data_IF_342122750446
#
_entry.id   IF_342122750446
#
_cell.length_a   1.000
_cell.length_b   1.000
_cell.length_c   1.000
_cell.angle_alpha   90.00
_cell.angle_beta   90.00
_cell.angle_gamma   90.00
#
_symmetry.space_group_name_H-M   'P 1'
#
loop_
_entity.id
_entity.type
_entity.pdbx_description
1 polymer ?
#
# COMPACT_ATOMS: atom_id res chain seq x y z
N UNK A 1 -34.76 -11.60 -23.19
CA UNK A 1 -34.24 -12.26 -22.93
C UNK A 1 -32.86 -12.52 -22.10
N UNK A 2 -33.22 -13.14 -21.09
CA UNK A 2 -32.88 -14.01 -19.97
C UNK A 2 -33.57 -15.50 -19.77
N UNK A 3 -32.58 -16.94 -19.63
CA UNK A 3 -32.00 -16.64 -18.70
C UNK A 3 -30.63 -17.97 -19.10
N UNK A 4 -29.84 -17.99 -18.12
CA UNK A 4 -28.80 -19.73 -17.32
C UNK A 4 -28.63 -20.43 -18.53
N UNK A 5 -27.24 -20.59 -19.03
CA UNK A 5 -27.06 -21.78 -19.07
C UNK A 5 -25.44 -21.88 -18.23
N UNK A 6 -25.94 -23.09 -17.02
CA UNK A 6 -25.34 -23.97 -16.11
C UNK A 6 -24.64 -25.23 -17.12
N UNK A 7 -23.18 -25.08 -16.52
CA UNK A 7 -22.63 -26.49 -16.91
C UNK A 7 -21.92 -26.82 -16.06
N UNK A 8 -22.45 -27.74 -15.20
CA UNK A 8 -21.44 -28.66 -14.17
C UNK A 8 -20.69 -29.82 -14.88
N UNK A 9 -20.03 -30.08 -15.11
CA UNK A 9 -19.62 -31.82 -15.05
C UNK A 9 -20.01 -32.94 -13.74
N UNK A 10 -20.59 -33.73 -13.72
CA UNK A 10 -20.99 -34.32 -12.47
C UNK A 10 -20.35 -35.63 -13.44
N UNK A 11 -19.56 -36.26 -13.01
CA UNK A 11 -19.16 -37.88 -13.47
C UNK A 11 -18.24 -38.47 -12.54
N UNK A 12 -18.85 -39.63 -11.96
CA UNK A 12 -18.74 -40.63 -11.17
C UNK A 12 -17.13 -40.65 -9.79
N UNK A 13 -17.73 -40.88 -8.63
CA UNK A 13 -17.67 -42.48 -8.16
C UNK A 13 -16.90 -43.01 -8.08
N UNK A 14 -16.46 -43.48 -6.58
CA UNK A 14 -15.72 -44.72 -5.86
C UNK A 14 -14.60 -45.06 -5.53
N UNK A 15 -14.80 -44.73 -4.09
CA UNK A 15 -13.74 -45.71 -3.02
C UNK A 15 -12.65 -45.17 -2.53
N UNK A 16 -12.01 -45.58 -1.29
CA UNK A 16 -12.32 -45.87 0.32
C UNK A 16 -11.65 -44.91 1.12
N UNK A 17 -13.01 -45.22 2.27
CA UNK A 17 -12.60 -44.59 3.87
C UNK A 17 -10.98 -44.27 4.08
N UNK A 18 -10.54 -43.24 4.45
CA UNK A 18 -9.45 -42.90 4.98
C UNK A 18 -9.85 -41.61 5.82
N UNK A 19 -9.79 -41.29 6.63
CA UNK A 19 -9.28 -40.33 7.78
C UNK A 19 -9.07 -38.99 7.72
N UNK A 20 -9.56 -38.06 7.35
CA UNK A 20 -8.80 -36.22 7.33
C UNK A 20 -10.17 -35.76 8.12
N UNK A 21 -10.59 -35.74 9.33
CA UNK A 21 -10.82 -34.88 10.03
C UNK A 21 -10.34 -34.09 10.12
N UNK A 22 -10.82 -32.33 9.57
CA UNK A 22 -10.76 -31.36 10.13
C UNK A 22 -9.82 -30.16 9.97
N UNK A 23 -9.04 -29.62 9.05
CA UNK A 23 -8.25 -28.13 8.98
C UNK A 23 -8.23 -28.14 7.68
N UNK A 24 -9.48 -27.61 7.31
CA UNK A 24 -10.39 -26.68 6.06
C UNK A 24 -10.23 -24.96 6.49
N UNK A 25 -8.84 -24.48 6.53
CA UNK A 25 -9.13 -23.21 7.03
C UNK A 25 -9.71 -22.21 6.03
N UNK A 26 -10.89 -21.80 5.25
CA UNK A 26 -10.87 -21.09 4.63
C UNK A 26 -10.69 -19.93 5.40
N UNK A 27 -9.25 -19.38 5.07
CA UNK A 27 -8.32 -17.78 5.00
C UNK A 27 -8.28 -17.42 3.72
N UNK A 28 -9.25 -17.41 2.58
CA UNK A 28 -9.02 -16.70 2.02
C UNK A 28 -10.04 -15.37 2.29
N UNK A 29 -9.37 -14.44 2.49
CA UNK A 29 -9.86 -12.78 3.15
C UNK A 29 -9.42 -12.37 1.74
N UNK A 30 -10.33 -12.77 0.99
CA UNK A 30 -10.76 -11.63 -0.19
C UNK A 30 -11.12 -10.16 0.07
N UNK A 31 -10.02 -9.75 0.56
CA UNK A 31 -10.34 -8.11 0.94
C UNK A 31 -10.93 -7.58 -0.05
N UNK A 32 -12.50 -7.33 0.00
CA UNK A 32 -13.43 -6.01 -1.07
C UNK A 32 -12.86 -5.11 -0.79
N UNK A 33 -11.45 -4.70 -1.39
CA UNK A 33 -11.47 -3.32 -1.69
C UNK A 33 -12.83 -2.36 -2.15
N UNK A 34 -13.03 -1.47 -0.76
CA UNK A 34 -14.45 -1.15 -0.78
C UNK A 34 -14.46 0.24 -1.80
N UNK A 35 -14.55 0.24 -2.99
CA UNK A 35 -14.49 1.00 -4.09
C UNK A 35 -15.22 2.54 -3.11
N UNK A 36 -14.09 3.44 -3.27
CA UNK A 36 -14.48 4.79 -1.86
C UNK A 36 -16.04 5.06 -2.46
N UNK A 37 -16.94 5.80 -2.19
CA UNK A 37 -18.77 5.60 -2.34
C UNK A 37 -18.40 7.04 -2.69
N UNK A 38 -17.37 7.69 -3.12
CA UNK A 38 -16.98 8.96 -3.88
C UNK A 38 -15.79 9.40 -3.85
N UNK A 39 -14.94 10.34 -4.37
CA UNK A 39 -13.83 10.75 -4.31
C UNK A 39 -14.13 12.38 -3.79
N UNK A 40 -14.68 12.98 -3.41
CA UNK A 40 -14.64 14.64 -3.16
C UNK A 40 -13.18 14.89 -4.15
N UNK A 41 -11.93 14.39 -3.09
CA UNK A 41 -10.38 14.97 -4.32
C UNK A 41 -9.48 13.49 -4.46
N UNK A 42 -9.12 13.84 -5.42
CA UNK A 42 -8.65 12.62 -6.41
C UNK A 42 -7.57 13.45 -6.53
N UNK A 43 -6.14 12.55 -5.96
CA UNK A 43 -4.84 13.00 -5.81
C UNK A 43 -4.21 11.84 -7.30
N UNK A 44 -3.76 12.67 -8.36
CA UNK A 44 -2.80 11.68 -8.74
C UNK A 44 -1.23 11.91 -8.06
N UNK A 45 -0.93 10.30 -7.77
CA UNK A 45 0.53 10.12 -7.96
C UNK A 45 0.89 10.09 -5.83
N UNK A 46 1.21 9.09 -5.56
CA UNK A 46 1.90 9.18 -4.04
C UNK A 46 2.68 9.19 -3.56
N UNK A 47 3.94 10.47 -4.32
CA UNK A 47 5.05 10.72 -4.55
C UNK A 47 5.01 11.19 -3.07
N UNK A 48 5.82 12.18 -2.91
CA UNK A 48 5.77 13.00 -1.51
C UNK A 48 4.78 14.05 -1.48
N UNK A 49 4.82 14.74 -3.02
CA UNK A 49 4.01 16.25 -2.90
C UNK A 49 2.48 15.26 -2.39
N UNK A 50 1.86 14.19 -3.53
CA UNK A 50 0.30 14.06 -3.45
C UNK A 50 0.34 13.08 -1.79
N UNK A 51 0.62 12.77 -1.18
CA UNK A 51 0.64 12.45 0.17
C UNK A 51 0.86 13.13 0.95
N UNK A 52 1.84 14.56 0.81
CA UNK A 52 1.59 15.81 1.79
C UNK A 52 0.81 16.94 1.45
N UNK A 53 0.33 17.00 0.08
CA UNK A 53 -1.30 17.36 0.34
C UNK A 53 -2.03 16.64 0.52
N UNK A 54 -2.66 16.23 0.19
CA UNK A 54 -3.72 14.61 1.29
C UNK A 54 -3.54 14.92 2.70
N UNK A 55 -1.84 14.74 2.94
CA UNK A 55 -2.15 14.99 4.73
C UNK A 55 -2.58 16.21 4.99
N UNK A 56 -2.25 17.05 4.39
CA UNK A 56 -2.50 18.72 5.09
C UNK A 56 -3.90 18.76 5.06
N UNK A 57 -4.13 18.48 3.73
CA UNK A 57 -5.65 18.64 3.68
C UNK A 57 -6.55 17.98 4.40
N UNK A 58 -6.30 16.73 4.87
CA UNK A 58 -7.17 15.88 6.05
C UNK A 58 -6.50 16.55 7.43
N UNK A 59 -5.30 16.92 7.47
CA UNK A 59 -5.36 17.42 8.74
C UNK A 59 -5.85 18.82 9.09
N UNK A 60 -6.47 19.70 8.46
CA UNK A 60 -6.36 20.90 8.37
C UNK A 60 -8.20 21.37 8.09
N UNK A 61 -8.67 19.70 8.22
CA UNK A 61 -10.00 19.41 8.31
C UNK A 61 -11.05 20.03 7.06
N UNK A 62 -10.26 20.53 6.14
CA UNK A 62 -10.67 21.08 4.90
C UNK A 62 -11.48 20.27 3.43
N UNK A 63 -11.20 18.76 3.64
CA UNK A 63 -11.84 17.42 3.75
C UNK A 63 -11.76 16.63 4.41
N UNK A 64 -12.75 15.76 4.44
CA UNK A 64 -12.70 14.42 5.07
C UNK A 64 -11.92 13.35 4.44
N UNK A 65 -11.08 13.20 5.63
CA UNK A 65 -10.09 11.96 4.77
C UNK A 65 -10.74 10.51 4.27
N UNK A 66 -11.99 9.86 4.62
CA UNK A 66 -12.52 9.03 3.90
C UNK A 66 -12.72 9.30 2.46
N UNK A 67 -12.83 10.50 2.31
CA UNK A 67 -12.84 11.29 0.85
C UNK A 67 -12.07 11.62 0.14
N UNK A 68 -10.71 11.93 0.48
CA UNK A 68 -9.44 12.11 -0.30
C UNK A 68 -8.97 10.94 -0.84
N UNK A 69 -9.13 10.39 -2.36
CA UNK A 69 -8.49 9.04 -2.86
C UNK A 69 -7.20 9.26 -3.45
N UNK A 70 -6.10 8.83 -3.62
CA UNK A 70 -5.03 8.73 -4.00
C UNK A 70 -4.34 7.35 -4.48
N UNK A 71 -4.24 7.52 -6.19
CA UNK A 71 -4.06 7.15 -7.36
C UNK A 71 -2.42 6.96 -7.66
N UNK A 72 -2.10 5.94 -7.41
CA UNK A 72 -0.83 5.56 -7.70
C UNK A 72 -0.68 4.36 -8.62
N UNK A 73 -0.12 4.64 -10.02
CA UNK A 73 0.44 3.84 -10.80
C UNK A 73 1.56 2.67 -10.59
N UNK A 74 2.59 2.98 -9.80
CA UNK A 74 3.57 1.61 -9.15
C UNK A 74 2.76 1.14 -8.28
N UNK A 75 3.11 0.19 -7.76
CA UNK A 75 3.21 -0.92 -6.72
C UNK A 75 3.20 -0.20 -5.15
N UNK A 76 3.56 1.62 -5.01
CA UNK A 76 5.00 1.03 -4.18
C UNK A 76 4.71 2.81 -3.76
N UNK A 77 3.92 3.62 -2.45
CA UNK A 77 4.18 4.88 -2.15
C UNK A 77 5.51 5.68 -2.25
N UNK A 78 5.72 6.92 -2.69
CA UNK A 78 6.87 7.72 -2.36
C UNK A 78 7.63 8.22 -3.29
N UNK A 79 7.42 7.33 -4.41
CA UNK A 79 7.38 7.98 -5.73
C UNK A 79 9.29 8.62 -5.86
N UNK A 80 10.00 9.36 -5.77
CA UNK A 80 11.36 9.18 -6.36
C UNK A 80 12.04 9.30 -4.90
N UNK A 81 11.50 9.03 -3.56
CA UNK A 81 12.15 8.74 -2.12
C UNK A 81 11.71 7.31 -1.90
N UNK A 82 12.68 6.31 -1.88
CA UNK A 82 12.77 4.93 -2.10
C UNK A 82 14.32 4.39 -1.74
N UNK A 83 14.17 3.44 -0.71
CA UNK A 83 14.63 3.26 0.21
C UNK A 83 14.59 1.84 -0.28
N UNK A 84 15.83 0.99 -0.54
CA UNK A 84 15.96 -0.81 -1.33
C UNK A 84 16.79 -1.39 0.03
N UNK A 85 16.39 -2.36 0.75
CA UNK A 85 16.86 -3.02 1.62
C UNK A 85 17.66 -4.00 0.73
N UNK A 86 19.56 -3.97 0.95
CA UNK A 86 20.21 -4.91 0.21
C UNK A 86 21.28 -5.64 1.15
N UNK A 87 22.06 -6.62 0.64
CA UNK A 87 23.02 -7.73 1.29
C UNK A 87 24.24 -6.87 0.67
N UNK A 88 25.49 -7.56 1.36
CA UNK A 88 26.69 -7.67 0.44
C UNK A 88 26.64 -7.95 -0.60
N UNK A 89 26.49 -8.00 -1.82
CA UNK A 89 26.83 -8.74 -3.51
C UNK A 89 26.14 -7.81 -4.44
N UNK A 90 25.15 -6.76 -3.91
CA UNK A 90 23.70 -6.11 -4.16
C UNK A 90 22.41 -7.08 -4.42
N UNK A 91 22.17 -7.98 -3.70
CA UNK A 91 20.83 -8.97 -3.67
C UNK A 91 20.04 -7.84 -2.86
N UNK A 92 19.02 -8.16 -2.95
CA UNK A 92 17.97 -7.74 -2.26
C UNK A 92 17.86 -8.92 -0.90
N UNK A 93 18.12 -7.93 0.20
CA UNK A 93 17.89 -8.93 1.39
C UNK A 93 18.18 -7.15 2.85
N UNK A 94 17.83 -7.79 4.12
CA UNK A 94 17.54 -6.48 5.39
C UNK A 94 18.86 -6.00 6.05
N UNK A 95 19.92 -6.26 5.59
CA UNK A 95 21.37 -5.51 6.28
C UNK A 95 21.74 -4.27 6.06
N UNK A 96 22.26 -3.91 4.73
CA UNK A 96 22.08 -2.48 4.38
C UNK A 96 20.62 -1.79 3.97
N UNK A 97 20.67 -0.22 3.31
CA UNK A 97 19.75 0.21 3.11
C UNK A 97 20.13 0.81 2.29
N UNK A 98 20.04 1.16 0.84
CA UNK A 98 20.44 1.82 -0.44
C UNK A 98 19.59 2.63 -0.89
N UNK A 99 19.69 3.90 -0.35
CA UNK A 99 18.65 5.22 -1.34
C UNK A 99 18.83 5.14 -2.59
N UNK A 100 17.40 4.62 -3.25
CA UNK A 100 17.60 5.01 -5.05
C UNK A 100 17.22 6.62 -5.21
N UNK A 101 16.82 7.12 -4.77
CA UNK A 101 16.04 8.81 -4.76
C UNK A 101 16.85 9.34 -3.61
N UNK A 102 15.70 10.19 -2.59
CA UNK A 102 15.86 11.20 -1.94
C UNK A 102 16.65 10.64 -0.90
N UNK A 103 17.68 10.83 -0.79
CA UNK A 103 19.17 10.32 0.62
C UNK A 103 19.26 11.61 1.92
N UNK A 104 19.46 12.35 1.26
CA UNK A 104 19.82 13.62 1.99
C UNK A 104 18.46 14.92 2.36
N UNK A 105 18.73 15.64 3.21
CA UNK A 105 17.93 16.91 3.40
C UNK A 105 18.84 18.10 4.04
N UNK A 106 18.59 19.61 4.11
CA UNK A 106 19.28 20.29 4.99
C UNK A 106 17.66 20.92 6.37
N UNK A 107 18.25 20.79 7.48
CA UNK A 107 17.31 21.46 8.45
C UNK A 107 17.18 22.96 8.02
N UNK A 108 17.39 23.50 7.31
CA UNK A 108 16.55 24.79 6.74
C UNK A 108 15.91 25.28 5.20
N UNK A 109 15.57 24.21 5.29
CA UNK A 109 14.37 23.38 3.73
C UNK A 109 13.30 23.35 5.18
N UNK A 110 12.47 24.13 4.95
CA UNK A 110 11.17 24.54 5.73
C UNK A 110 10.13 23.83 5.92
N UNK A 111 9.82 23.01 4.38
CA UNK A 111 8.98 21.99 3.84
C UNK A 111 9.15 20.74 4.45
N UNK A 112 10.67 20.03 3.95
CA UNK A 112 10.98 18.99 4.51
C UNK A 112 11.97 19.11 5.70
N UNK A 113 12.28 19.76 6.28
CA UNK A 113 13.05 19.67 7.62
C UNK A 113 11.85 19.83 8.19
N UNK A 114 11.05 20.78 8.79
CA UNK A 114 10.02 21.07 9.46
C UNK A 114 9.24 19.85 9.68
N UNK A 115 8.63 18.83 8.84
CA UNK A 115 8.06 17.67 8.67
C UNK A 115 8.85 16.36 9.18
N UNK A 116 9.88 16.49 8.64
CA UNK A 116 11.20 15.26 8.97
C UNK A 116 11.26 15.47 10.63
N UNK A 117 11.94 16.70 11.66
CA UNK A 117 12.22 17.17 12.59
C UNK A 117 11.02 17.37 13.60
N UNK A 118 10.52 17.80 12.95
CA UNK A 118 9.51 18.73 13.97
C UNK A 118 8.28 17.95 13.99
N UNK A 119 7.50 17.57 13.13
CA UNK A 119 6.00 16.62 12.63
C UNK A 119 5.90 15.56 13.17
N UNK A 120 6.87 14.59 12.88
CA UNK A 120 6.96 13.38 12.65
C UNK A 120 8.28 12.26 13.55
N UNK A 121 9.56 13.50 14.09
CA UNK A 121 10.36 13.45 14.52
C UNK A 121 10.98 12.58 14.29
N UNK A 122 11.30 11.91 12.79
CA UNK A 122 12.06 10.98 12.38
C UNK A 122 13.52 10.90 12.66
N UNK A 123 14.29 9.77 13.05
CA UNK A 123 15.74 9.89 13.81
C UNK A 123 16.65 9.96 12.55
N UNK A 124 17.23 10.85 12.97
CA UNK A 124 18.00 11.58 11.74
C UNK A 124 19.79 12.05 12.11
N UNK A 125 19.81 11.13 13.20
CA UNK A 125 21.19 10.90 13.78
C UNK A 125 21.32 9.48 13.37
N UNK A 126 22.89 8.86 13.02
CA UNK A 126 23.09 7.64 13.42
C UNK A 126 23.66 7.19 14.39
#
# INVERSE_FOLDING_TARGET
PDPQHTIAPMVSAWLPLGLFALFSCPFAHAETRAEPEGCDVSVVGAGWAGVYFAYRLSESGAANSSSICIFEKSGRVGGRTYSVEVVPGGDIGNEFVAEMGAYRFSPDMHLPGDLILNDHSILTEC
#
